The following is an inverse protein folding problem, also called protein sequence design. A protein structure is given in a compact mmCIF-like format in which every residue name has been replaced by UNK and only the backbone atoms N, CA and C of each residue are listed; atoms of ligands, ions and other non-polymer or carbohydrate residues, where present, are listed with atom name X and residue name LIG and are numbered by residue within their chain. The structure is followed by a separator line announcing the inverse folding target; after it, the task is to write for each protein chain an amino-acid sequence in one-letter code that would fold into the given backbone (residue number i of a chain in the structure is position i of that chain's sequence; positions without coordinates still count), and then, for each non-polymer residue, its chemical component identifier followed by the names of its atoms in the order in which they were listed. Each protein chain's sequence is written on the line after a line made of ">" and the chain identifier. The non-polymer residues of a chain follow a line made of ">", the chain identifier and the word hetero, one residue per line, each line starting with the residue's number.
data_IF_610437044814
#
_entry.id   IF_610437044814
#
_cell.length_a   1.000
_cell.length_b   1.000
_cell.length_c   1.000
_cell.angle_alpha   90.00
_cell.angle_beta   90.00
_cell.angle_gamma   90.00
#
_symmetry.space_group_name_H-M   'P 1'
#
loop_
_entity.id
_entity.type
_entity.pdbx_description
1 polymer ?
#
# COMPACT_ATOMS: atom_id res chain seq x y z
N UNK A 1 -11.32 28.79 -60.59
CA UNK A 1 -10.29 28.81 -59.53
C UNK A 1 -10.51 27.36 -58.73
N UNK A 2 -9.80 26.52 -58.91
CA UNK A 2 -10.03 24.91 -58.25
C UNK A 2 -9.15 25.11 -56.93
N UNK A 3 -10.26 25.01 -56.00
CA UNK A 3 -9.78 25.15 -54.56
C UNK A 3 -9.70 23.42 -54.26
N UNK A 4 -8.38 22.89 -53.68
CA UNK A 4 -8.05 21.38 -53.63
C UNK A 4 -8.18 21.07 -51.72
N UNK A 5 -9.18 20.26 -51.50
CA UNK A 5 -9.08 19.86 -49.77
C UNK A 5 -8.22 18.54 -50.02
N UNK A 6 -7.57 19.53 -48.92
CA UNK A 6 -6.28 18.54 -48.57
C UNK A 6 -7.20 17.44 -47.25
N UNK A 7 -7.56 16.52 -47.27
CA UNK A 7 -7.63 15.26 -46.57
C UNK A 7 -6.47 14.91 -45.97
N UNK A 8 -6.57 15.37 -44.74
CA UNK A 8 -5.69 15.06 -43.36
C UNK A 8 -5.95 13.54 -43.06
N UNK A 9 -5.16 12.51 -43.18
CA UNK A 9 -4.84 11.24 -42.82
C UNK A 9 -4.39 11.32 -41.20
N UNK A 10 -6.26 10.86 -40.86
CA UNK A 10 -5.42 10.41 -39.01
C UNK A 10 -4.88 8.86 -38.81
N UNK A 11 -3.66 9.27 -37.97
CA UNK A 11 -2.55 8.50 -37.19
C UNK A 11 -3.42 6.78 -37.29
N UNK A 12 -2.45 6.39 -37.76
CA UNK A 12 -2.59 4.98 -37.75
C UNK A 12 -3.13 4.43 -36.59
N UNK A 13 -3.38 3.68 -35.03
CA UNK A 13 -3.33 3.30 -33.95
C UNK A 13 -1.88 2.48 -34.16
N UNK A 14 -1.25 3.20 -33.12
CA UNK A 14 0.42 1.52 -33.11
C UNK A 14 0.23 0.81 -32.87
N UNK A 15 0.72 -0.24 -33.48
CA UNK A 15 0.73 -1.73 -33.34
C UNK A 15 0.93 -2.24 -32.06
N UNK A 16 -0.06 -2.58 -31.15
CA UNK A 16 0.33 -3.24 -29.90
C UNK A 16 0.67 -4.57 -30.29
N UNK A 17 2.62 -4.36 -29.42
CA UNK A 17 3.39 -5.59 -29.58
C UNK A 17 3.00 -6.14 -28.46
N UNK A 18 2.25 -7.38 -28.93
CA UNK A 18 1.67 -8.28 -27.89
C UNK A 18 3.11 -8.91 -27.08
N UNK A 19 3.19 -8.42 -25.80
CA UNK A 19 4.16 -9.32 -25.19
C UNK A 19 3.85 -10.61 -24.53
N UNK A 20 4.43 -11.34 -25.59
CA UNK A 20 4.23 -13.26 -25.32
C UNK A 20 5.40 -13.20 -24.15
N UNK A 21 4.77 -12.97 -23.21
CA UNK A 21 5.65 -13.54 -21.44
C UNK A 21 6.06 -14.79 -21.78
N UNK A 22 7.09 -15.05 -21.99
CA UNK A 22 7.97 -16.49 -21.35
C UNK A 22 7.57 -16.78 -19.82
N UNK A 23 6.49 -17.58 -19.54
CA UNK A 23 6.69 -18.36 -18.67
C UNK A 23 7.93 -18.82 -18.34
N UNK A 24 8.37 -18.72 -17.17
CA UNK A 24 9.49 -19.57 -16.59
C UNK A 24 8.78 -21.12 -16.79
N UNK A 25 10.10 -21.72 -17.13
CA UNK A 25 9.23 -23.46 -17.28
C UNK A 25 8.78 -24.57 -16.28
N UNK A 26 9.17 -23.32 -14.86
CA UNK A 26 9.26 -24.65 -13.39
C UNK A 26 8.38 -23.97 -12.67
N UNK A 27 7.81 -22.88 -12.82
CA UNK A 27 6.34 -22.77 -11.50
C UNK A 27 5.13 -23.67 -11.53
N UNK A 28 5.26 -24.40 -10.51
CA UNK A 28 4.19 -25.58 -10.32
C UNK A 28 2.68 -24.96 -10.20
N UNK A 29 1.84 -25.79 -11.12
CA UNK A 29 0.43 -25.19 -11.04
C UNK A 29 -0.10 -25.35 -9.63
N UNK A 30 -0.87 -24.83 -9.14
CA UNK A 30 -1.74 -24.96 -7.50
C UNK A 30 -2.95 -24.85 -7.33
N UNK A 31 -3.66 -25.48 -6.44
CA UNK A 31 -5.28 -25.17 -6.27
C UNK A 31 -5.47 -23.53 -5.62
N UNK A 32 -4.72 -22.88 -4.85
CA UNK A 32 -4.33 -22.00 -4.20
C UNK A 32 -3.18 -21.24 -4.02
N UNK A 33 -2.79 -19.51 -3.99
CA UNK A 33 -1.79 -19.30 -3.68
C UNK A 33 -2.16 -17.54 -3.30
N UNK A 34 -1.09 -17.36 -2.49
CA UNK A 34 -0.78 -15.90 -2.11
C UNK A 34 0.30 -15.50 -2.72
N UNK A 35 -0.17 -14.36 -3.55
CA UNK A 35 1.30 -13.72 -4.21
C UNK A 35 1.08 -12.42 -3.57
N UNK A 36 3.12 -12.27 -3.38
CA UNK A 36 3.81 -10.85 -2.67
C UNK A 36 4.34 -10.35 -4.09
N UNK A 37 4.31 -9.01 -4.13
CA UNK A 37 5.13 -8.81 -4.98
C UNK A 37 6.15 -7.86 -4.52
N UNK A 38 7.62 -8.01 -4.54
CA UNK A 38 8.57 -7.44 -3.82
C UNK A 38 9.49 -6.46 -4.72
N UNK A 39 10.40 -5.41 -4.38
CA UNK A 39 11.52 -4.98 -5.48
C UNK A 39 12.09 -3.71 -4.68
N UNK A 40 13.55 -4.14 -4.73
CA UNK A 40 14.39 -2.73 -4.62
C UNK A 40 14.80 -3.16 -3.35
N UNK A 41 15.87 -2.77 -2.85
CA UNK A 41 17.26 -2.90 -1.58
C UNK A 41 16.24 -2.54 -0.14
N UNK A 42 14.76 -1.73 0.14
CA UNK A 42 14.45 -1.15 0.97
C UNK A 42 13.81 -2.80 2.00
N UNK A 43 14.92 -2.30 2.85
CA UNK A 43 14.94 -3.59 4.12
C UNK A 43 13.17 -3.52 4.86
N UNK A 44 12.57 -2.21 5.12
CA UNK A 44 11.50 -2.41 5.44
C UNK A 44 10.74 -3.02 4.95
N UNK A 45 10.21 -2.76 3.10
CA UNK A 45 9.24 -3.56 2.87
C UNK A 45 9.52 -5.56 2.47
N UNK A 46 10.93 -5.97 2.90
CA UNK A 46 10.87 -6.97 3.27
C UNK A 46 10.69 -7.42 4.60
N UNK A 47 10.73 -6.93 5.66
CA UNK A 47 10.22 -6.95 6.94
C UNK A 47 8.96 -6.80 6.71
N UNK A 48 7.74 -5.82 6.19
CA UNK A 48 6.76 -6.24 5.82
C UNK A 48 6.21 -7.33 5.65
N UNK A 49 6.66 -8.10 4.39
CA UNK A 49 6.05 -8.78 3.72
C UNK A 49 6.57 -10.32 4.82
N UNK A 50 7.43 -10.20 5.31
CA UNK A 50 8.50 -11.21 6.37
C UNK A 50 6.81 -11.50 7.54
N UNK A 51 6.56 -9.98 8.11
CA UNK A 51 5.31 -10.16 9.00
C UNK A 51 4.00 -10.59 8.48
N UNK A 52 3.54 -9.90 7.62
CA UNK A 52 2.32 -10.35 7.04
C UNK A 52 2.12 -11.85 6.36
N UNK A 53 3.71 -12.28 6.02
CA UNK A 53 3.55 -13.99 6.36
C UNK A 53 3.66 -14.84 7.28
N UNK A 54 4.75 -14.15 8.41
CA UNK A 54 3.95 -14.71 9.65
C UNK A 54 3.09 -15.14 10.51
N UNK A 55 1.98 -13.85 9.92
CA UNK A 55 0.37 -13.64 10.49
C UNK A 55 0.07 -14.54 9.21
N UNK A 56 -0.14 -14.81 8.43
CA UNK A 56 -0.56 -15.99 7.15
C UNK A 56 -0.70 -17.55 7.65
N UNK A 57 0.83 -17.34 8.16
CA UNK A 57 1.53 -19.16 8.95
C UNK A 57 0.74 -18.98 10.10
N UNK A 58 0.61 -17.94 11.30
CA UNK A 58 0.01 -18.50 12.51
C UNK A 58 -1.64 -18.61 12.65
N UNK A 59 -2.39 -17.89 11.56
CA UNK A 59 -3.31 -18.22 11.23
C UNK A 59 -3.95 -19.68 10.41
N UNK A 60 -3.13 -19.93 9.68
CA UNK A 60 -3.13 -21.26 8.99
C UNK A 60 -3.33 -22.73 9.82
N UNK A 61 -4.80 -23.54 9.53
CA UNK A 61 -4.42 -24.82 9.99
C UNK A 61 -3.63 -25.59 9.56
N UNK A 62 -2.94 -27.07 10.21
CA UNK A 62 -2.14 -27.55 9.25
C UNK A 62 -3.46 -28.13 8.16
N UNK A 63 -2.54 -28.15 6.71
CA UNK A 63 -2.74 -28.56 5.69
C UNK A 63 -3.90 -27.53 4.94
N UNK A 64 -4.52 -26.36 5.24
CA UNK A 64 -5.23 -25.04 4.67
C UNK A 64 -4.08 -24.47 4.24
N UNK A 65 -2.91 -24.29 4.29
CA UNK A 65 -2.28 -23.38 4.27
C UNK A 65 -2.23 -23.30 2.63
N UNK A 66 -2.26 -22.26 1.79
CA UNK A 66 -2.05 -21.98 0.63
C UNK A 66 -0.63 -21.56 0.01
N UNK A 67 -0.26 -22.24 -0.84
CA UNK A 67 1.20 -21.94 -1.56
C UNK A 67 1.35 -20.65 -1.61
N UNK A 68 2.53 -19.82 -1.07
CA UNK A 68 2.91 -18.21 -0.71
C UNK A 68 3.87 -18.03 -1.72
N UNK A 69 4.15 -17.48 -2.66
CA UNK A 69 5.06 -17.00 -3.29
C UNK A 69 5.23 -15.77 -3.49
N UNK A 70 6.56 -15.45 -3.25
CA UNK A 70 6.85 -14.00 -3.22
C UNK A 70 7.47 -13.78 -4.79
N UNK A 71 7.14 -13.02 -5.03
CA UNK A 71 7.60 -12.12 -6.90
C UNK A 71 8.72 -11.02 -6.18
N UNK A 72 9.99 -11.59 -6.54
CA UNK A 72 10.91 -10.32 -6.24
C UNK A 72 12.49 -10.75 -6.44
N UNK A 73 13.42 -9.21 -6.49
CA UNK A 73 14.83 -9.05 -6.96
C UNK A 73 15.47 -9.11 -6.05
N UNK A 74 15.28 -9.36 -4.66
CA UNK A 74 16.03 -9.77 -3.69
C UNK A 74 16.04 -11.65 -3.24
N UNK A 75 15.85 -12.06 -4.20
CA UNK A 75 15.80 -13.31 -3.41
C UNK A 75 16.27 -14.01 -2.52
N UNK A 76 17.41 -14.17 -1.82
CA UNK A 76 18.26 -13.88 -0.74
C UNK A 76 17.42 -13.88 0.53
N UNK A 77 16.53 -12.49 0.52
CA UNK A 77 15.85 -12.15 1.70
C UNK A 77 15.11 -13.08 2.31
N UNK A 78 14.56 -13.84 1.61
CA UNK A 78 13.46 -14.84 1.73
C UNK A 78 14.42 -16.62 1.94
N UNK A 79 15.63 -16.83 1.91
CA UNK A 79 16.67 -18.05 2.61
C UNK A 79 15.94 -19.17 3.50
N UNK A 80 15.67 -19.98 3.81
CA UNK A 80 14.90 -20.94 4.76
C UNK A 80 13.27 -20.06 5.02
N UNK A 81 13.19 -19.17 4.19
CA UNK A 81 11.08 -18.77 4.73
C UNK A 81 10.47 -20.10 3.98
N UNK A 82 9.35 -20.96 4.51
CA UNK A 82 8.62 -21.53 3.57
C UNK A 82 7.45 -20.83 2.65
N UNK A 83 8.52 -20.55 1.88
CA UNK A 83 7.49 -19.82 0.45
C UNK A 83 8.12 -20.17 -0.13
N UNK A 84 7.55 -19.95 -1.76
CA UNK A 84 8.32 -20.08 -2.87
C UNK A 84 8.49 -18.84 -3.56
N UNK A 85 10.10 -18.53 -4.23
CA UNK A 85 10.20 -17.36 -4.20
C UNK A 85 10.89 -17.61 -5.75
N UNK A 86 10.26 -16.43 -6.43
CA UNK A 86 9.68 -16.08 -8.12
C UNK A 86 10.91 -15.05 -8.04
N UNK A 87 12.11 -14.78 -8.46
CA UNK A 87 12.74 -14.38 -9.34
C UNK A 87 12.65 -13.34 -10.04
N UNK A 88 12.71 -11.95 -10.14
CA UNK A 88 12.51 -10.95 -11.02
C UNK A 88 13.88 -10.67 -11.43
N UNK A 89 13.94 -10.73 -12.59
CA UNK A 89 15.68 -9.74 -12.94
C UNK A 89 14.97 -8.49 -13.46
N UNK A 90 15.99 -7.19 -13.33
CA UNK A 90 16.05 -6.25 -13.72
C UNK A 90 15.09 -5.55 -15.05
N UNK A 91 15.69 -6.47 -16.20
CA UNK A 91 14.85 -6.34 -17.39
C UNK A 91 13.21 -6.39 -17.38
N UNK A 92 13.02 -7.37 -16.59
CA UNK A 92 11.38 -7.33 -15.84
C UNK A 92 10.85 -6.86 -15.62
N UNK A 93 11.33 -5.70 -14.39
CA UNK A 93 10.77 -5.07 -13.59
C UNK A 93 10.54 -3.69 -14.67
N UNK A 94 11.76 -3.38 -15.27
CA UNK A 94 11.84 -2.26 -16.29
C UNK A 94 10.65 -2.39 -17.44
N UNK A 95 10.45 -3.64 -17.81
CA UNK A 95 9.44 -4.47 -19.03
C UNK A 95 8.16 -3.86 -18.17
N UNK A 96 7.93 -4.24 -16.53
CA UNK A 96 6.48 -3.88 -16.10
C UNK A 96 6.36 -2.58 -15.39
N UNK A 97 7.48 -1.54 -15.44
CA UNK A 97 6.82 -0.53 -15.52
C UNK A 97 6.53 0.47 -16.82
N UNK A 98 6.44 -0.25 -17.70
CA UNK A 98 6.40 0.22 -18.93
C UNK A 98 6.39 1.41 -19.13
N UNK A 99 6.77 2.19 -20.53
CA UNK A 99 6.98 3.62 -21.32
C UNK A 99 6.47 4.63 -20.09
N UNK A 100 5.46 4.24 -19.89
CA UNK A 100 4.74 5.61 -19.17
C UNK A 100 5.55 5.96 -18.20
N UNK A 101 6.60 4.87 -17.26
CA UNK A 101 6.97 5.07 -15.86
C UNK A 101 6.70 4.83 -15.06
N UNK A 102 5.24 4.29 -14.89
CA UNK A 102 4.18 4.37 -13.72
C UNK A 102 4.74 2.61 -12.75
N UNK A 103 5.06 2.94 -11.67
CA UNK A 103 6.01 1.72 -10.88
C UNK A 103 5.01 0.84 -10.09
N UNK A 104 3.93 1.52 -9.87
CA UNK A 104 2.25 0.77 -9.29
C UNK A 104 1.87 -0.09 -10.79
N UNK A 105 2.60 -0.09 -11.78
CA UNK A 105 1.58 -1.04 -13.11
C UNK A 105 2.44 -2.38 -12.98
N UNK A 106 3.54 -2.52 -12.49
CA UNK A 106 4.12 -4.08 -11.99
C UNK A 106 3.23 -4.66 -11.11
N UNK A 107 2.46 -3.91 -9.74
CA UNK A 107 2.05 -4.99 -9.34
C UNK A 107 0.53 -5.69 -10.01
N UNK A 108 -0.08 -4.99 -11.40
CA UNK A 108 -0.98 -5.39 -12.23
C UNK A 108 -0.23 -6.50 -12.90
N UNK A 109 0.99 -6.21 -14.13
CA UNK A 109 2.09 -7.21 -14.16
C UNK A 109 1.90 -8.40 -13.62
N UNK A 110 2.05 -8.65 -11.93
CA UNK A 110 2.35 -9.23 -11.73
C UNK A 110 1.34 -10.24 -10.77
N UNK A 111 -0.09 -9.72 -10.86
CA UNK A 111 -0.88 -10.47 -10.89
C UNK A 111 -1.25 -11.02 -12.26
N UNK A 112 -1.04 -10.57 -13.35
CA UNK A 112 -1.84 -11.25 -14.41
C UNK A 112 -0.30 -12.33 -14.85
N UNK A 113 0.65 -11.98 -14.55
CA UNK A 113 1.70 -13.29 -14.51
C UNK A 113 1.41 -14.46 -13.50
N UNK A 114 1.33 -14.23 -12.39
CA UNK A 114 0.97 -14.92 -11.56
C UNK A 114 -0.56 -15.85 -11.53
N UNK A 115 -1.65 -15.07 -12.31
CA UNK A 115 -2.59 -15.58 -12.06
C UNK A 115 -3.22 -16.99 -12.77
N UNK A 116 -1.74 -17.35 -13.55
CA UNK A 116 -1.72 -18.62 -14.83
C UNK A 116 -1.40 -19.79 -13.85
N UNK A 117 -0.90 -19.40 -12.08
CA UNK A 117 -0.19 -20.52 -11.74
C UNK A 117 -1.17 -21.31 -10.68
N UNK A 118 -2.20 -20.95 -10.23
CA UNK A 118 -3.44 -21.76 -9.77
C UNK A 118 -4.54 -21.17 -10.19
N UNK A 119 -5.41 -22.49 -10.03
CA UNK A 119 -7.21 -21.71 -9.97
C UNK A 119 -7.39 -20.85 -9.30
N UNK A 120 -7.02 -20.26 -8.24
CA UNK A 120 -7.02 -19.33 -7.59
C UNK A 120 -5.80 -18.36 -6.94
N UNK A 121 -5.93 -16.89 -6.91
CA UNK A 121 -4.86 -15.94 -6.79
C UNK A 121 -5.14 -15.24 -5.96
N UNK A 122 -4.18 -14.93 -4.88
CA UNK A 122 -4.16 -13.60 -4.49
C UNK A 122 -3.74 -13.03 -4.04
N UNK A 123 -3.68 -11.76 -4.60
CA UNK A 123 -2.43 -10.98 -4.28
C UNK A 123 -2.57 -10.01 -3.00
N UNK A 124 -1.49 -9.71 -2.11
CA UNK A 124 -1.18 -9.14 -1.00
C UNK A 124 0.02 -8.04 -1.12
N UNK A 125 -0.65 -7.12 -1.16
CA UNK A 125 0.38 -5.51 -0.75
C UNK A 125 0.76 -6.18 0.32
N UNK A 126 2.20 -5.51 1.12
CA UNK A 126 3.02 -5.81 1.82
C UNK A 126 3.06 -5.42 2.86
N UNK A 127 2.53 -4.38 3.25
CA UNK A 127 1.60 -3.76 4.10
C UNK A 127 0.58 -4.00 4.85
N UNK A 128 0.29 -5.35 4.83
CA UNK A 128 -1.32 -6.33 5.63
C UNK A 128 -0.39 -7.47 6.39
N UNK A 129 -1.92 -7.83 7.43
CA UNK A 129 -1.35 -8.68 8.40
C UNK A 129 -2.70 -9.72 7.98
N UNK A 130 -2.41 -10.98 8.65
CA UNK A 130 -3.52 -11.17 8.84
C UNK A 130 -4.43 -11.12 9.84
N UNK A 131 -5.65 -11.39 9.68
CA UNK A 131 -6.39 -11.33 11.39
C UNK A 131 -7.19 -12.82 11.39
N UNK A 132 -7.20 -13.47 10.39
CA UNK A 132 -8.11 -14.69 10.18
C UNK A 132 -7.33 -15.32 8.97
N UNK A 133 -7.64 -16.99 9.05
CA UNK A 133 -6.79 -17.66 7.83
C UNK A 133 -7.65 -17.58 6.64
N UNK A 134 -6.34 -17.55 6.22
CA UNK A 134 -6.16 -17.08 4.55
C UNK A 134 -7.33 -17.70 3.49
N UNK A 135 -7.89 -19.19 4.46
CA UNK A 135 -8.37 -20.17 3.53
C UNK A 135 -9.98 -19.25 3.26
N UNK A 136 -10.14 -18.15 4.30
CA UNK A 136 -11.85 -17.78 4.40
C UNK A 136 -11.48 -16.02 3.15
N UNK A 137 -10.07 -16.05 3.10
CA UNK A 137 -10.29 -14.65 1.63
C UNK A 137 -10.64 -15.98 -0.11
N UNK A 138 -10.20 -17.27 -0.31
CA UNK A 138 -9.86 -18.05 -0.88
C UNK A 138 -11.62 -19.21 -1.46
N UNK A 139 -12.49 -18.52 -0.32
CA UNK A 139 -13.77 -19.00 0.01
C UNK A 139 -14.98 -18.01 -0.51
N UNK A 140 -14.45 -16.29 -0.61
CA UNK A 140 -14.69 -15.36 -1.74
C UNK A 140 -14.45 -15.64 -2.75
N UNK A 141 -14.04 -16.29 -3.45
CA UNK A 141 -13.32 -16.05 -4.47
C UNK A 141 -13.43 -17.29 -5.91
N UNK A 142 -14.44 -16.99 -6.97
CA UNK A 142 -14.45 -18.11 -7.86
C UNK A 142 -15.00 -17.36 -9.48
N UNK A 143 -15.32 -18.19 -10.28
CA UNK A 143 -15.49 -17.68 -11.69
C UNK A 143 -16.42 -15.82 -11.60
N UNK A 144 -16.92 -16.08 -10.72
CA UNK A 144 -18.07 -14.89 -10.46
C UNK A 144 -18.13 -13.78 -9.44
N UNK A 145 -17.16 -14.30 -8.83
CA UNK A 145 -17.28 -13.44 -7.49
C UNK A 145 -15.30 -13.10 -7.17
N UNK A 146 -14.95 -11.91 -7.53
CA UNK A 146 -14.08 -11.37 -6.92
C UNK A 146 -13.51 -11.04 -5.45
N UNK A 147 -12.28 -10.76 -4.69
CA UNK A 147 -12.09 -10.06 -3.95
C UNK A 147 -11.05 -8.93 -4.09
N UNK A 148 -11.46 -8.14 -3.43
CA UNK A 148 -10.82 -6.81 -3.15
C UNK A 148 -10.90 -6.09 -1.92
N UNK A 149 -9.37 -5.42 -1.58
CA UNK A 149 -9.07 -5.25 -0.40
C UNK A 149 -10.28 -4.39 0.42
N UNK A 150 -10.98 -3.27 -0.18
CA UNK A 150 -12.11 -2.56 0.01
C UNK A 150 -12.77 -1.71 -0.52
N UNK A 151 -14.08 -1.50 -0.66
CA UNK A 151 -14.51 -0.33 -2.12
C UNK A 151 -14.50 0.82 -1.05
N UNK A 152 -13.66 1.47 -1.47
CA UNK A 152 -13.31 2.81 -1.00
C UNK A 152 -14.49 3.81 -1.33
N UNK A 153 -15.26 4.27 -2.35
CA UNK A 153 -16.16 5.15 -2.99
C UNK A 153 -16.83 4.82 -4.24
N UNK A 154 -17.80 5.53 -4.35
CA UNK A 154 -18.40 5.41 -5.97
C UNK A 154 -17.34 6.52 -6.97
N UNK A 155 -17.50 6.41 -8.31
CA UNK A 155 -17.07 7.37 -8.60
C UNK A 155 -17.82 9.12 -8.64
N UNK A 156 -19.23 8.90 -8.98
CA UNK A 156 -19.82 9.85 -8.47
C UNK A 156 -19.28 10.70 -7.30
N UNK A 157 -19.08 10.23 -6.07
CA UNK A 157 -18.27 10.42 -4.68
C UNK A 157 -16.84 11.14 -5.28
N UNK A 158 -16.08 10.38 -5.50
CA UNK A 158 -14.57 10.38 -6.63
C UNK A 158 -14.74 11.78 -7.51
N UNK A 159 -15.40 11.77 -8.25
CA UNK A 159 -15.27 12.25 -9.82
C UNK A 159 -15.32 14.47 -8.82
N UNK A 160 -15.84 14.58 -7.58
CA UNK A 160 -16.09 15.81 -7.01
C UNK A 160 -14.55 16.08 -6.27
N UNK A 161 -13.86 15.25 -6.32
CA UNK A 161 -12.63 15.38 -5.69
C UNK A 161 -11.50 15.96 -6.36
N UNK A 162 -10.74 17.15 -5.70
CA UNK A 162 -9.94 18.27 -6.40
C UNK A 162 -8.28 16.82 -6.80
N UNK A 163 -8.54 15.67 -6.60
CA UNK A 163 -7.54 14.14 -6.32
C UNK A 163 -7.44 13.92 -8.18
N UNK A 164 -8.86 13.72 -8.27
CA UNK A 164 -9.06 12.79 -9.32
C UNK A 164 -9.95 13.62 -10.91
N UNK A 165 -9.45 15.35 -10.48
CA UNK A 165 -10.04 16.07 -11.63
C UNK A 165 -9.18 16.11 -12.69
N UNK A 166 -7.83 15.84 -12.94
CA UNK A 166 -6.81 15.89 -13.84
C UNK A 166 -7.10 14.44 -14.57
N UNK A 167 -7.70 13.08 -13.68
CA UNK A 167 -8.07 12.13 -13.99
C UNK A 167 -9.26 11.99 -15.02
N UNK A 168 -9.84 12.44 -14.84
CA UNK A 168 -11.60 12.99 -14.94
C UNK A 168 -11.42 13.36 -16.50
N UNK A 169 -10.49 14.57 -16.25
CA UNK A 169 -10.24 14.96 -17.85
C UNK A 169 -9.89 14.38 -18.87
N UNK A 170 -8.88 13.20 -18.52
CA UNK A 170 -8.13 12.35 -18.90
C UNK A 170 -8.30 11.54 -19.81
N UNK A 171 -9.77 11.17 -18.51
CA UNK A 171 -11.05 10.23 -19.16
C UNK A 171 -11.89 10.41 -20.38
N UNK A 172 -12.19 12.16 -20.36
CA UNK A 172 -13.33 12.34 -21.23
C UNK A 172 -12.13 12.31 -22.64
N UNK A 173 -10.98 12.68 -22.80
CA UNK A 173 -9.89 12.90 -23.97
C UNK A 173 -9.43 11.57 -24.23
N UNK A 174 -9.65 10.49 -23.88
CA UNK A 174 -9.53 9.28 -23.99
C UNK A 174 -11.06 8.25 -24.98
N UNK A 175 -11.67 9.03 -24.81
CA UNK A 175 -13.28 8.44 -25.33
C UNK A 175 -14.02 7.52 -24.05
N UNK A 176 -13.19 7.62 -22.91
CA UNK A 176 -13.89 6.99 -21.88
C UNK A 176 -14.68 7.63 -20.69
N UNK A 177 -15.93 7.35 -20.52
CA UNK A 177 -16.58 7.90 -19.64
C UNK A 177 -16.78 6.77 -18.59
N UNK A 178 -16.38 7.17 -16.94
CA UNK A 178 -16.50 6.30 -16.32
C UNK A 178 -18.63 6.55 -16.19
N UNK A 179 -19.34 5.78 -15.34
CA UNK A 179 -20.49 5.91 -14.79
C UNK A 179 -20.37 6.20 -13.27
N UNK A 180 -21.45 6.33 -12.76
CA UNK A 180 -21.41 7.46 -11.25
C UNK A 180 -21.17 5.70 -10.44
N UNK A 181 -21.69 4.85 -10.89
CA UNK A 181 -22.04 3.53 -10.09
C UNK A 181 -20.80 2.61 -10.04
N UNK A 182 -20.30 3.55 -10.61
CA UNK A 182 -18.39 2.82 -10.58
C UNK A 182 -17.73 2.70 -9.62
N UNK A 183 -17.73 1.74 -8.60
CA UNK A 183 -17.06 1.47 -7.32
C UNK A 183 -15.30 1.19 -7.35
N UNK A 184 -14.83 2.39 -7.05
CA UNK A 184 -13.60 2.55 -6.40
C UNK A 184 -13.12 1.47 -5.62
N UNK A 185 -12.23 0.53 -6.05
CA UNK A 185 -11.56 -0.31 -4.96
C UNK A 185 -10.33 -0.30 -4.77
N UNK A 186 -9.77 -0.11 -3.64
CA UNK A 186 -8.61 -0.33 -2.93
C UNK A 186 -7.68 -1.99 -3.84
N UNK A 187 -6.49 -2.26 -4.06
CA UNK A 187 -6.12 -2.90 -4.96
C UNK A 187 -4.66 -3.94 -3.75
N UNK A 188 -4.84 -3.55 -2.74
CA UNK A 188 -3.95 -3.57 -1.52
C UNK A 188 -4.18 -5.25 -1.47
N UNK A 189 -5.31 -5.76 -1.57
CA UNK A 189 -5.61 -7.39 -1.31
C UNK A 189 -6.76 -7.39 -3.00
N UNK A 190 -5.84 -8.02 -3.68
CA UNK A 190 -6.47 -8.38 -5.22
C UNK A 190 -6.86 -10.07 -5.72
N UNK A 191 -8.20 -10.81 -5.38
CA UNK A 191 -8.35 -12.05 -6.33
C UNK A 191 -9.25 -12.74 -6.51
N UNK A 192 -9.12 -13.16 -7.97
CA UNK A 192 -8.57 -13.80 -8.66
C UNK A 192 -9.34 -15.53 -9.11
N UNK A 193 -10.03 -16.28 -9.70
CA UNK A 193 -10.23 -17.19 -10.15
C UNK A 193 -9.66 -17.30 -11.88
N UNK A 194 -8.79 -18.55 -12.02
CA UNK A 194 -7.73 -18.80 -13.43
C UNK A 194 -8.71 -18.06 -14.46
N UNK A 195 -10.06 -18.68 -14.27
CA UNK A 195 -10.79 -18.10 -15.36
C UNK A 195 -11.12 -16.22 -15.65
N UNK A 196 -10.46 -15.69 -15.10
CA UNK A 196 -10.82 -14.40 -14.73
C UNK A 196 -9.24 -13.69 -15.10
N UNK A 197 -8.25 -14.56 -15.44
CA UNK A 197 -6.93 -13.73 -15.61
C UNK A 197 -6.66 -12.55 -16.54
N UNK A 198 -7.19 -12.45 -17.44
CA UNK A 198 -7.24 -11.57 -18.67
C UNK A 198 -7.77 -10.16 -18.08
N UNK A 199 -8.26 -10.07 -16.82
CA UNK A 199 -8.97 -9.13 -16.42
C UNK A 199 -7.28 -8.04 -15.82
N UNK A 200 -6.80 -8.99 -14.87
CA UNK A 200 -5.42 -8.16 -14.84
C UNK A 200 -4.47 -7.55 -16.24
N UNK A 201 -4.72 -8.31 -17.46
CA UNK A 201 -4.24 -8.44 -18.93
C UNK A 201 -4.92 -6.84 -19.47
N UNK A 202 -5.93 -6.49 -19.58
CA UNK A 202 -6.81 -5.31 -19.43
C UNK A 202 -7.11 -3.95 -18.46
N UNK A 203 -6.41 -4.59 -17.95
CA UNK A 203 -6.62 -3.21 -16.14
C UNK A 203 -4.87 -3.08 -17.04
N UNK A 204 -4.13 -3.69 -17.37
CA UNK A 204 -2.68 -3.22 -17.90
C UNK A 204 -3.08 -2.43 -19.17
N UNK A 205 -3.76 -2.53 -20.05
CA UNK A 205 -3.66 -2.02 -21.15
C UNK A 205 -4.75 -0.41 -20.78
N UNK A 206 -5.07 -0.47 -19.99
CA UNK A 206 -5.77 0.99 -19.32
C UNK A 206 -4.92 1.39 -18.70
N UNK A 207 -3.90 1.52 -17.98
CA UNK A 207 -2.99 1.94 -17.30
C UNK A 207 -1.85 2.62 -18.57
N UNK A 208 -1.29 1.87 -19.21
CA UNK A 208 -1.08 2.13 -20.44
C UNK A 208 -1.29 3.15 -21.39
N UNK A 209 -2.70 3.24 -21.37
CA UNK A 209 -3.58 4.15 -22.33
C UNK A 209 -3.88 5.73 -20.83
N UNK A 210 -3.63 5.69 -19.56
CA UNK A 210 -4.10 6.76 -18.98
C UNK A 210 -3.02 6.84 -18.35
N UNK A 211 -1.64 6.43 -18.00
CA UNK A 211 -0.55 7.38 -17.53
C UNK A 211 0.21 8.86 -18.06
N UNK A 212 -0.10 8.76 -19.61
CA UNK A 212 -0.07 9.74 -20.11
C UNK A 212 -0.60 11.42 -19.55
N UNK A 213 -2.10 10.91 -19.06
CA UNK A 213 -2.99 12.08 -18.36
C UNK A 213 -3.24 12.33 -17.09
N UNK A 214 -2.24 11.26 -16.22
CA UNK A 214 -2.55 11.24 -14.51
C UNK A 214 -0.78 11.33 -13.75
N UNK A 215 0.11 11.10 -14.82
CA UNK A 215 1.30 11.89 -14.09
C UNK A 215 0.98 11.94 -12.27
N UNK A 216 0.01 12.66 -12.01
CA UNK A 216 0.23 12.85 -10.60
C UNK A 216 -0.65 12.12 -9.70
N UNK A 217 -1.56 11.38 -10.06
CA UNK A 217 -2.45 10.26 -10.24
C UNK A 217 -1.55 9.09 -9.45
N UNK A 218 -1.30 8.81 -8.63
CA UNK A 218 -0.73 7.15 -7.71
C UNK A 218 -1.42 6.29 -7.80
N UNK A 219 -2.78 5.89 -8.15
CA UNK A 219 -3.90 5.25 -7.77
C UNK A 219 -4.32 4.73 -9.00
N UNK A 220 -3.61 4.95 -10.45
CA UNK A 220 -4.01 4.08 -11.76
C UNK A 220 -4.34 3.00 -11.78
N UNK A 221 -3.61 2.33 -11.45
CA UNK A 221 -3.90 0.64 -11.53
C UNK A 221 -5.20 0.27 -10.16
N UNK A 222 -5.66 1.36 -9.36
CA UNK A 222 -6.53 0.42 -8.17
C UNK A 222 -8.16 1.08 -9.18
N UNK A 223 -8.19 2.16 -10.22
CA UNK A 223 -9.07 2.69 -10.64
C UNK A 223 -9.10 1.58 -11.90
N UNK A 224 -7.81 1.28 -12.90
CA UNK A 224 -8.05 0.74 -13.89
C UNK A 224 -8.69 -1.12 -13.88
N UNK A 225 -8.29 -1.44 -12.25
CA UNK A 225 -9.27 -2.36 -12.20
C UNK A 225 -10.13 -2.54 -11.69
N UNK A 226 -11.11 -0.97 -10.68
CA UNK A 226 -12.40 -0.88 -10.60
C UNK A 226 -12.58 -0.96 -12.10
N UNK A 227 -12.47 -0.04 -12.90
CA UNK A 227 -13.10 -0.52 -14.35
C UNK A 227 -13.18 -1.97 -14.71
N UNK A 228 -12.10 -2.61 -14.68
CA UNK A 228 -12.40 -3.87 -15.18
C UNK A 228 -12.90 -4.80 -14.39
N UNK A 229 -13.99 -4.71 -13.01
CA UNK A 229 -14.40 -5.18 -12.01
C UNK A 229 -16.36 -4.60 -12.32
N UNK A 230 -16.17 -3.36 -12.92
CA UNK A 230 -17.28 -2.67 -13.01
C UNK A 230 -18.77 -3.70 -13.00
N UNK A 231 -19.82 -4.15 -12.80
CA UNK A 231 -21.00 -4.95 -12.77
C UNK A 231 -20.44 -6.11 -12.49
N UNK A 232 -19.22 -6.42 -11.76
CA UNK A 232 -18.95 -7.73 -11.08
C UNK A 232 -19.52 -8.00 -9.72
N UNK A 233 -19.84 -9.14 -9.14
CA UNK A 233 -19.60 -9.74 -7.75
C UNK A 233 -18.51 -9.37 -6.89
N UNK A 234 -18.10 -8.56 -6.02
CA UNK A 234 -17.07 -8.09 -5.89
C UNK A 234 -17.33 -8.50 -3.68
N UNK A 235 -16.47 -9.50 -2.95
CA UNK A 235 -16.15 -9.10 -1.69
C UNK A 235 -14.86 -8.45 -1.71
N UNK A 236 -14.75 -8.29 -0.26
CA UNK A 236 -13.88 -7.28 0.46
C UNK A 236 -13.06 -7.94 1.50
N UNK A 237 -11.96 -8.32 1.66
CA UNK A 237 -11.20 -8.91 2.47
C UNK A 237 -11.20 -8.47 4.16
N UNK A 238 -11.82 -7.37 4.03
CA UNK A 238 -12.30 -6.63 5.40
C UNK A 238 -12.53 -7.99 6.27
N UNK A 239 -12.08 -7.29 7.67
CA UNK A 239 -12.38 -8.70 8.79
C UNK A 239 -11.25 -9.78 8.49
N UNK A 240 -10.42 -9.67 7.62
CA UNK A 240 -10.01 -11.49 7.23
C UNK A 240 -8.42 -10.89 7.37
N UNK A 241 -8.11 -9.64 6.53
CA UNK A 241 -7.10 -9.07 6.64
C UNK A 241 -7.34 -7.16 6.84
N UNK A 242 -5.77 -6.80 7.94
CA UNK A 242 -6.17 -5.33 8.08
C UNK A 242 -4.86 -4.92 7.26
N UNK A 243 -4.88 -3.74 6.32
CA UNK A 243 -3.78 -3.10 5.66
C UNK A 243 -4.25 -1.95 6.48
N UNK A 244 -2.71 -1.68 6.44
CA UNK A 244 -2.32 -0.61 7.66
C UNK A 244 -1.69 0.67 6.32
N UNK A 245 -1.82 1.11 5.45
CA UNK A 245 -1.50 2.02 4.59
C UNK A 245 -1.29 3.01 5.28
N UNK A 246 -2.48 4.02 5.74
CA UNK A 246 -3.03 4.61 6.70
C UNK A 246 -1.57 5.18 8.08
N UNK A 247 -1.30 3.85 8.54
CA UNK A 247 -0.55 4.02 9.52
C UNK A 247 1.23 3.36 9.41
N UNK A 248 1.34 3.38 7.90
CA UNK A 248 2.39 2.54 8.10
C UNK A 248 4.07 2.92 8.67
N UNK A 249 4.25 4.51 8.48
CA UNK A 249 5.21 4.34 9.68
C UNK A 249 5.17 4.54 11.08
N UNK A 250 4.34 4.28 11.74
CA UNK A 250 4.46 3.64 13.18
C UNK A 250 4.16 2.21 13.21
N UNK A 251 4.02 1.60 11.95
CA UNK A 251 3.77 -0.26 11.63
C UNK A 251 5.37 -0.50 11.30
N UNK A 252 5.88 0.34 10.92
CA UNK A 252 7.19 0.38 10.44
C UNK A 252 8.05 0.41 11.74
N UNK A 253 7.85 1.43 12.44
CA UNK A 253 8.39 1.53 14.02
C UNK A 253 7.90 -0.06 14.64
N UNK A 254 7.36 -0.45 14.90
CA UNK A 254 6.90 -1.58 15.53
C UNK A 254 7.50 -2.88 14.90
N UNK A 255 7.50 -2.99 13.46
CA UNK A 255 8.28 -4.04 12.79
C UNK A 255 9.93 -4.39 12.72
N UNK A 256 10.42 -2.98 13.18
CA UNK A 256 11.78 -2.74 13.39
C UNK A 256 12.62 -3.49 14.41
N UNK A 257 11.27 -3.12 15.47
CA UNK A 257 11.43 -3.47 17.20
C UNK A 257 11.40 -4.89 17.13
N UNK A 258 10.56 -5.81 16.56
CA UNK A 258 9.84 -6.74 16.21
C UNK A 258 11.16 -7.29 15.72
N UNK A 259 11.71 -7.33 14.56
CA UNK A 259 12.58 -8.42 14.08
C UNK A 259 14.38 -8.18 14.54
N UNK A 260 14.61 -6.54 14.97
CA UNK A 260 15.34 -6.90 15.99
C UNK A 260 15.94 -7.79 17.00
N UNK A 261 14.56 -7.75 17.46
CA UNK A 261 14.52 -8.37 19.25
C UNK A 261 14.35 -10.10 18.53
N UNK A 262 14.18 -10.77 17.39
CA UNK A 262 14.00 -11.48 17.34
C UNK A 262 14.40 -12.19 15.89
N UNK A 263 15.20 -11.38 15.06
CA UNK A 263 15.38 -11.61 13.71
C UNK A 263 14.78 -12.05 12.80
N UNK A 264 15.20 -11.50 11.69
CA UNK A 264 14.67 -11.82 10.53
C UNK A 264 14.57 -13.32 9.29
N UNK A 265 15.28 -13.98 10.27
CA UNK A 265 15.52 -15.38 9.63
C UNK A 265 14.19 -16.58 10.39
N UNK A 266 13.49 -17.14 9.30
CA UNK A 266 12.55 -17.83 9.87
C UNK A 266 12.78 -18.41 10.71
N UNK A 267 11.95 -18.88 11.92
CA UNK A 267 11.60 -19.53 12.75
C UNK A 267 9.78 -19.73 13.20
N UNK A 268 9.75 -21.14 13.43
CA UNK A 268 8.32 -21.25 13.63
C UNK A 268 7.42 -20.59 14.53
N UNK A 269 8.60 -20.63 15.65
CA UNK A 269 7.95 -19.55 17.23
C UNK A 269 7.54 -17.98 16.86
N UNK A 270 8.44 -17.68 15.51
CA UNK A 270 7.85 -16.42 15.15
C UNK A 270 6.68 -15.87 14.74
N UNK A 271 5.81 -16.98 13.94
CA UNK A 271 4.32 -16.99 14.03
C UNK A 271 3.77 -16.93 15.35
N UNK A 272 3.93 -17.45 16.36
CA UNK A 272 3.53 -17.38 17.88
C UNK A 272 3.61 -15.52 18.31
N UNK A 273 4.85 -15.79 18.34
CA UNK A 273 5.31 -14.17 18.84
C UNK A 273 4.65 -12.91 17.58
N UNK A 274 4.58 -13.02 16.08
CA UNK A 274 3.79 -11.71 15.68
C UNK A 274 2.42 -11.97 15.74
N UNK A 275 1.77 -12.86 16.50
CA UNK A 275 0.31 -12.51 16.68
C UNK A 275 0.57 -11.34 17.88
N UNK A 276 1.37 -11.89 18.75
CA UNK A 276 1.51 -10.79 20.12
C UNK A 276 1.83 -9.10 19.92
N UNK A 277 2.23 -8.82 18.72
CA UNK A 277 2.66 -7.56 18.42
C UNK A 277 1.47 -6.50 18.19
N UNK A 278 1.63 -5.50 19.09
CA UNK A 278 0.59 -4.39 18.09
C UNK A 278 0.85 -3.70 17.17
N UNK A 279 -0.10 -4.53 16.03
CA UNK A 279 -0.66 -3.89 15.23
C UNK A 279 -1.49 -2.26 14.77
N UNK A 280 -1.28 -1.30 16.01
CA UNK A 280 -2.23 -0.55 15.82
C UNK A 280 -1.12 0.97 16.16
N UNK A 281 -1.76 2.10 15.70
CA UNK A 281 -0.65 3.07 16.31
C UNK A 281 -1.24 3.54 17.56
N UNK A 282 -0.07 3.47 18.42
CA UNK A 282 -0.42 3.67 20.26
C UNK A 282 -0.55 5.18 20.04
N UNK A 283 -1.54 5.27 20.68
CA UNK A 283 -2.41 6.74 20.99
C UNK A 283 -2.29 6.57 22.24
N UNK A 284 -2.56 7.32 23.39
CA UNK A 284 -2.66 8.14 25.03
C UNK A 284 -3.99 7.09 25.54
N UNK A 285 -4.21 7.03 26.67
CA UNK A 285 -4.85 6.25 27.81
C UNK A 285 -6.51 7.38 27.38
N UNK A 286 -7.41 6.69 27.46
CA UNK A 286 -8.94 7.88 27.51
C UNK A 286 -8.38 8.88 28.23
N UNK A 287 -8.10 8.68 29.57
CA UNK A 287 -8.15 9.88 30.16
C UNK A 287 -6.52 10.98 29.60
N UNK A 288 -5.51 9.95 28.75
CA UNK A 288 -4.85 11.20 28.61
C UNK A 288 -5.04 12.15 27.44
N UNK A 289 -5.99 11.09 26.55
CA UNK A 289 -6.22 12.05 25.66
C UNK A 289 -7.95 12.70 25.88
N UNK A 290 -7.89 12.82 26.88
CA UNK A 290 -9.06 13.53 27.64
C UNK A 290 -8.52 14.93 28.44
N UNK A 291 -7.18 14.61 28.31
CA UNK A 291 -6.23 15.94 29.16
C UNK A 291 -5.10 16.56 27.74
N UNK A 292 -5.32 16.01 26.80
CA UNK A 292 -4.89 16.65 25.39
C UNK A 292 -5.68 17.42 25.07
N UNK A 293 -7.46 17.25 24.80
CA UNK A 293 -8.48 17.99 24.78
C UNK A 293 -8.53 18.95 25.24
N UNK A 294 -8.42 19.40 26.62
CA UNK A 294 -8.83 20.12 27.58
C UNK A 294 -7.29 21.17 27.46
N UNK A 295 -5.97 20.72 26.70
CA UNK A 295 -4.92 21.41 26.78
C UNK A 295 -4.62 22.09 25.12
N UNK A 296 -4.78 21.39 24.32
CA UNK A 296 -5.29 21.97 23.20
C UNK A 296 -6.73 23.11 22.89
N UNK A 297 -7.37 23.44 24.22
CA UNK A 297 -8.12 24.47 24.23
C UNK A 297 -7.89 25.55 23.91
N UNK A 298 -6.28 25.63 24.64
CA UNK A 298 -5.40 27.10 24.75
C UNK A 298 -4.51 26.94 23.60
N UNK A 299 -4.90 26.10 22.89
CA UNK A 299 -3.51 26.65 21.28
C UNK A 299 -4.91 27.03 20.51
N UNK A 300 -3.54 27.96 19.58
CA UNK A 300 -4.38 28.41 18.06
C UNK A 300 -4.86 27.67 17.44
N UNK A 301 -6.13 27.38 17.06
CA UNK A 301 -6.71 26.62 16.18
C UNK A 301 -6.14 25.91 15.17
N UNK A 302 -5.31 26.41 14.61
CA UNK A 302 -4.24 26.55 12.96
C UNK A 302 -3.27 25.26 13.63
N UNK A 303 -2.80 25.26 14.99
CA UNK A 303 -1.48 24.74 14.97
C UNK A 303 -2.03 23.23 16.00
N UNK A 304 -3.83 23.08 16.75
CA UNK A 304 -4.26 22.16 17.36
C UNK A 304 -3.87 21.56 16.83
N UNK A 305 -3.07 21.07 15.61
CA UNK A 305 -3.30 18.94 14.71
C UNK A 305 -1.87 18.89 15.43
N UNK A 306 -1.42 20.06 15.36
CA UNK A 306 0.35 20.22 15.75
C UNK A 306 0.52 19.36 17.06
N UNK A 307 -0.18 20.23 17.83
CA UNK A 307 -0.28 20.33 19.32
C UNK A 307 -0.83 18.50 19.92
N UNK A 308 -1.52 18.64 18.98
CA UNK A 308 -2.03 17.31 19.32
C UNK A 308 -1.12 16.31 19.02
N UNK A 309 -0.27 15.97 18.07
CA UNK A 309 0.85 15.22 17.85
C UNK A 309 2.06 15.01 18.83
N UNK A 310 1.87 16.34 19.37
CA UNK A 310 3.17 16.75 20.03
C UNK A 310 2.95 15.66 21.82
N UNK A 311 1.65 16.37 22.03
CA UNK A 311 1.16 15.76 23.12
C UNK A 311 0.83 14.14 22.98
N UNK A 312 0.38 13.59 22.14
CA UNK A 312 0.10 12.11 21.42
C UNK A 312 1.69 11.21 21.74
N UNK A 313 2.51 11.84 21.15
CA UNK A 313 4.12 11.61 21.38
C UNK A 313 4.08 11.33 22.96
N UNK A 314 4.38 12.38 23.30
CA UNK A 314 4.74 12.89 25.36
C UNK A 314 3.74 11.65 25.81
N UNK A 315 2.38 11.40 25.55
CA UNK A 315 1.61 10.55 26.14
C UNK A 315 1.45 9.56 26.47
N UNK A 316 2.42 8.38 25.45
CA UNK A 316 3.12 7.03 25.34
C UNK A 316 4.33 6.99 25.47
N UNK A 317 4.28 5.66 26.04
CA UNK A 317 5.90 5.13 26.55
C UNK A 317 6.07 3.77 27.38
N UNK A 318 5.40 3.09 27.12
CA UNK A 318 5.05 1.97 28.33
C UNK A 318 5.91 1.10 27.74
N UNK A 319 5.73 0.68 26.43
CA UNK A 319 6.91 -0.59 26.12
C UNK A 319 7.72 0.28 25.00
N UNK A 320 8.81 -0.73 24.53
CA UNK A 320 9.52 -0.36 23.94
C UNK A 320 8.19 -0.19 21.88
N UNK A 321 7.37 -0.65 21.81
CA UNK A 321 6.90 -0.19 20.73
C UNK A 321 6.44 0.62 20.57
N UNK A 322 5.62 1.18 22.17
CA UNK A 322 5.42 2.79 22.50
C UNK A 322 6.14 3.68 22.07
N UNK A 323 7.77 3.26 22.33
CA UNK A 323 8.49 4.44 22.83
C UNK A 323 8.87 4.72 20.81
N UNK A 324 9.34 4.00 20.52
CA UNK A 324 9.54 3.64 19.15
C UNK A 324 8.13 4.49 18.17
N UNK A 325 7.08 4.27 18.55
CA UNK A 325 5.78 5.12 17.99
C UNK A 325 6.09 6.50 18.57
N UNK A 326 6.49 6.92 19.70
CA UNK A 326 6.88 8.04 19.97
C UNK A 326 7.71 9.13 19.33
N UNK A 327 8.61 8.68 18.71
CA UNK A 327 9.13 9.49 17.64
C UNK A 327 8.00 9.27 16.67
N UNK A 328 7.89 8.79 15.93
CA UNK A 328 6.86 9.09 14.88
C UNK A 328 5.82 10.39 15.07
N UNK A 329 5.30 9.96 16.50
CA UNK A 329 4.27 11.33 16.33
C UNK A 329 5.21 12.63 16.36
N UNK A 330 5.94 12.74 16.76
CA UNK A 330 6.72 14.46 16.67
C UNK A 330 7.44 14.47 15.29
N UNK A 331 7.67 13.36 15.00
CA UNK A 331 8.23 13.86 13.14
C UNK A 331 7.00 14.02 12.40
N UNK A 332 6.21 13.41 12.42
CA UNK A 332 4.63 13.84 11.91
C UNK A 332 4.24 15.30 12.68
N UNK A 333 4.61 15.82 13.87
CA UNK A 333 4.38 17.24 14.28
C UNK A 333 5.32 17.91 13.54
N UNK A 334 6.79 17.87 13.56
CA UNK A 334 7.28 18.64 12.43
C UNK A 334 7.49 18.54 10.64
N UNK A 335 7.00 17.82 10.22
CA UNK A 335 6.58 17.80 9.23
C UNK A 335 5.51 18.66 8.93
N UNK A 336 4.14 18.92 9.84
CA UNK A 336 3.08 19.86 9.47
C UNK A 336 3.75 21.18 10.15
N UNK A 337 4.94 21.06 11.00
CA UNK A 337 5.40 22.30 11.66
C UNK A 337 5.84 23.09 9.91
N UNK A 338 6.93 22.51 9.20
CA UNK A 338 7.32 22.70 7.94
C UNK A 338 6.38 23.29 7.15
N UNK A 339 5.23 22.79 6.97
CA UNK A 339 4.03 23.52 6.10
C UNK A 339 3.93 24.49 6.48
N UNK A 340 3.89 25.21 7.80
CA UNK A 340 3.48 26.62 8.18
C UNK A 340 4.00 27.63 7.84
N UNK A 341 3.20 28.77 7.02
CA UNK A 341 4.00 29.92 6.49
C UNK A 341 4.85 30.64 7.64
N UNK A 342 5.73 30.90 6.85
CA UNK A 342 7.07 31.32 7.83
C UNK A 342 7.31 31.24 9.01
N UNK A 343 7.36 29.54 8.86
CA UNK A 343 7.97 28.73 10.17
C UNK A 343 9.60 28.64 10.08
N UNK A 344 10.13 29.11 10.73
CA UNK A 344 11.66 28.67 11.00
C UNK A 344 12.06 28.04 12.19
N UNK A 345 12.31 27.27 12.06
CA UNK A 345 13.04 25.91 13.28
C UNK A 345 14.29 26.82 14.39
N UNK A 346 13.81 27.61 14.74
CA UNK A 346 14.92 28.17 16.07
C UNK A 346 15.03 27.48 17.63
N UNK A 347 15.82 27.14 17.90
CA UNK A 347 16.51 26.62 19.32
C UNK A 347 15.31 26.44 20.36
N UNK A 348 14.76 28.30 20.01
CA UNK A 348 13.12 28.36 21.33
C UNK A 348 11.89 27.76 20.87
N UNK A 349 11.51 26.90 22.05
CA UNK A 349 10.07 26.39 21.24
C UNK A 349 9.15 26.85 20.89
N UNK A 350 8.37 26.60 19.63
CA UNK A 350 7.67 27.48 18.71
C UNK A 350 6.53 28.01 19.91
N UNK A 351 5.82 29.37 19.77
CA UNK A 351 4.91 30.01 20.37
C UNK A 351 3.95 29.79 19.80
N UNK A 352 2.50 29.31 20.86
CA UNK A 352 1.37 29.20 20.34
C UNK A 352 1.44 27.22 20.59
N UNK A 353 2.73 26.34 21.00
CA UNK A 353 2.24 25.23 21.32
C UNK A 353 2.53 24.69 22.45
N UNK A 354 1.91 23.50 23.03
CA UNK A 354 1.97 22.92 24.83
C UNK A 354 2.98 22.55 24.64
N UNK A 355 3.44 23.56 25.77
CA UNK A 355 5.01 22.71 26.39
C UNK A 355 4.94 21.27 26.37
N UNK A 356 5.81 20.59 26.53
CA UNK A 356 6.48 19.08 27.08
C UNK A 356 6.91 19.26 28.34
N UNK A 357 6.85 17.84 29.14
CA UNK A 357 8.12 17.85 30.29
C UNK A 357 9.52 18.06 29.58
N UNK A 358 10.37 18.52 30.09
CA UNK A 358 11.87 18.60 29.85
C UNK A 358 12.35 17.77 29.06
N UNK A 359 12.61 16.66 29.60
CA UNK A 359 13.04 15.30 28.78
C UNK A 359 12.56 15.06 27.60
N UNK A 360 11.53 15.74 27.02
CA UNK A 360 10.35 15.04 26.16
C UNK A 360 10.60 16.55 25.15
N UNK A 361 10.50 17.64 25.27
CA UNK A 361 11.20 18.66 24.98
C UNK A 361 12.15 18.83 24.31
N UNK A 362 13.32 17.78 25.22
CA UNK A 362 14.91 18.02 24.46
C UNK A 362 15.14 16.75 24.08
N UNK A 363 13.89 15.64 23.48
CA UNK A 363 14.46 14.95 23.03
C UNK A 363 13.13 15.32 21.75
N UNK A 364 12.78 16.03 21.63
CA UNK A 364 11.57 16.35 20.47
C UNK A 364 12.59 17.37 19.37
N UNK A 365 13.51 18.19 20.37
CA UNK A 365 14.16 19.52 19.87
C UNK A 365 15.56 18.45 19.38
N UNK A 366 16.04 16.96 19.97
CA UNK A 366 16.93 16.86 19.15
C UNK A 366 16.78 15.85 17.60
N UNK A 367 15.41 15.26 17.69
CA UNK A 367 14.69 14.83 16.49
C UNK A 367 14.51 15.95 15.72
N UNK A 368 14.20 17.24 15.89
CA UNK A 368 13.85 18.35 14.96
C UNK A 368 15.43 18.42 14.14
N UNK A 369 16.14 18.82 14.91
CA UNK A 369 17.41 19.38 14.29
C UNK A 369 18.33 18.22 14.02
N UNK A 370 18.17 16.48 13.74
CA UNK A 370 18.64 15.72 12.86
C UNK A 370 17.97 16.24 11.52
N UNK A 371 16.32 15.75 11.53
CA UNK A 371 15.70 16.19 10.19
C UNK A 371 15.94 17.42 9.68
N UNK A 372 16.75 18.63 10.31
CA UNK A 372 17.06 19.92 9.44
C UNK A 372 18.18 19.07 8.81
N UNK A 373 19.14 18.53 8.80
CA UNK A 373 20.18 18.26 8.77
C UNK A 373 20.32 16.92 7.33
N UNK A 374 19.15 16.68 6.93
CA UNK A 374 18.68 15.44 5.84
C UNK A 374 17.94 15.93 4.66
N UNK A 375 17.43 17.29 4.74
CA UNK A 375 17.25 18.32 3.55
C UNK A 375 18.55 18.96 3.22
#
# INVERSE_FOLDING_TARGET
>A
MHGTLHYNARPRPARSTRCVMKVPSSVPFVKQQLIYLLYGERRIYQLEAKFSILTALARSKPGELPTIRVLTDQPQAFDGWPVEVVVLDAQRLENWTGEGGYTHRRKACAIAHASRWAEKTIFIDTDTVFLQSPQKLFQQVDAQHFLVDEVEMSWAEASHSAYYAGFTRGLTLSGEAPVDDLRLCNSGVMGFALENAAIAERAIQRIDAWTQYASALHTIEQIAFSFELHGAQINEARGVISHYFAMKQYIHAILEIFFRRCGDQFDPSLCKQALKVPMQRPVPSWLGRLSVKWSLKRVPPELRGIGRKLLYGSGIGGDEYQRACKVIWWRSAIEDMRQLDGFEWSQAWPEGLPRLGRNDERAFTAIALESLKAD
#
